data_IF_331330563874
#
_entry.id   IF_331330563874
#
_cell.length_a   1.000
_cell.length_b   1.000
_cell.length_c   1.000
_cell.angle_alpha   90.00
_cell.angle_beta   90.00
_cell.angle_gamma   90.00
#
_symmetry.space_group_name_H-M   'P 1'
#
loop_
_entity.id
_entity.type
_entity.pdbx_description
1 polymer ?
#
# COMPACT_ATOMS: atom_id res chain seq x y z
N UNK A 1 10.28 5.35 -2.23
CA UNK A 1 11.32 5.96 -2.07
C UNK A 1 11.82 6.28 -0.66
N UNK A 2 11.37 6.87 0.25
CA UNK A 2 12.01 7.47 1.68
C UNK A 2 12.54 6.25 2.46
N UNK A 3 12.12 4.86 2.14
CA UNK A 3 12.99 3.79 3.06
C UNK A 3 14.11 3.61 2.68
N UNK A 4 14.55 3.56 1.50
CA UNK A 4 15.37 4.21 0.42
C UNK A 4 16.86 4.87 0.89
N UNK A 5 16.08 6.22 0.91
CA UNK A 5 17.10 7.64 1.63
C UNK A 5 17.57 7.12 3.00
N UNK A 6 16.31 6.68 4.01
CA UNK A 6 16.54 6.77 5.27
C UNK A 6 17.75 5.73 5.10
N UNK A 7 17.39 4.45 4.59
CA UNK A 7 18.48 3.13 4.76
C UNK A 7 20.00 3.59 4.45
N UNK A 8 19.97 4.60 3.81
CA UNK A 8 21.54 5.46 2.83
C UNK A 8 21.95 6.10 4.53
N UNK A 9 21.24 6.86 4.82
CA UNK A 9 21.34 7.74 6.05
C UNK A 9 22.08 6.90 6.96
N UNK A 10 20.97 6.44 7.51
CA UNK A 10 21.57 4.95 8.46
C UNK A 10 22.95 4.25 8.31
N UNK A 11 22.75 4.24 7.27
CA UNK A 11 24.42 3.02 6.30
C UNK A 11 25.81 4.09 6.76
N UNK A 12 25.58 5.75 6.51
CA UNK A 12 26.12 6.59 6.52
C UNK A 12 26.43 6.94 8.20
N UNK A 13 25.88 6.52 9.31
CA UNK A 13 26.24 6.72 10.63
C UNK A 13 25.10 8.10 11.03
N UNK A 14 24.55 8.45 9.93
CA UNK A 14 23.75 9.42 10.29
C UNK A 14 21.98 9.56 11.04
N UNK A 15 22.17 8.67 11.63
CA UNK A 15 20.66 8.35 12.38
C UNK A 15 20.16 9.28 12.96
N UNK A 16 20.32 10.09 13.68
CA UNK A 16 20.00 11.53 14.42
C UNK A 16 20.19 12.46 13.78
N UNK A 17 20.62 12.55 12.71
CA UNK A 17 20.51 13.52 11.69
C UNK A 17 19.23 14.28 11.17
N UNK A 18 18.97 15.62 11.48
CA UNK A 18 17.28 16.18 11.10
C UNK A 18 16.56 15.52 10.12
N UNK A 19 17.71 15.45 9.14
CA UNK A 19 16.61 14.63 7.77
C UNK A 19 16.30 13.13 8.42
N UNK A 20 16.93 12.47 8.99
CA UNK A 20 16.85 11.29 9.06
C UNK A 20 15.28 10.95 10.00
N UNK A 21 15.26 11.72 10.65
CA UNK A 21 14.56 12.28 11.77
C UNK A 21 13.37 12.12 11.35
N UNK A 22 12.73 13.32 10.39
CA UNK A 22 12.15 13.53 9.98
C UNK A 22 11.53 12.40 8.53
N UNK A 23 12.30 11.40 7.89
CA UNK A 23 11.83 10.46 7.43
C UNK A 23 11.44 9.39 7.90
N UNK A 24 11.87 9.17 9.24
CA UNK A 24 11.46 7.94 10.35
C UNK A 24 10.24 8.46 11.12
N UNK A 25 9.77 9.56 11.61
CA UNK A 25 8.87 10.42 12.19
C UNK A 25 7.60 10.48 11.15
N UNK A 26 7.97 10.54 10.02
CA UNK A 26 6.46 10.10 8.99
C UNK A 26 6.43 9.02 8.72
N UNK A 27 7.10 8.22 8.62
CA UNK A 27 6.86 6.49 8.64
C UNK A 27 6.07 5.82 10.16
N UNK A 28 6.94 6.21 11.37
CA UNK A 28 5.97 5.90 12.35
C UNK A 28 4.78 6.45 12.75
N UNK A 29 4.68 8.02 12.74
CA UNK A 29 3.60 8.43 12.86
C UNK A 29 2.14 8.13 11.26
N UNK A 30 2.38 8.00 10.26
CA UNK A 30 1.63 8.29 9.15
C UNK A 30 1.49 6.47 8.52
N UNK A 31 2.29 5.49 8.38
CA UNK A 31 2.33 4.13 8.64
C UNK A 31 2.01 3.80 9.38
N UNK A 32 3.28 3.61 10.38
CA UNK A 32 2.94 1.90 11.32
C UNK A 32 1.53 2.74 12.20
N UNK A 33 1.11 3.26 12.46
CA UNK A 33 -0.08 3.58 13.28
C UNK A 33 -1.61 2.84 12.67
N UNK A 34 -1.45 2.83 11.32
CA UNK A 34 -2.00 2.47 10.50
C UNK A 34 -2.64 0.63 10.40
N UNK A 35 -0.92 0.43 10.64
CA UNK A 35 -0.64 -1.09 10.64
C UNK A 35 -0.88 -1.78 11.87
N UNK A 36 -2.09 -2.62 11.99
CA UNK A 36 -2.69 -3.21 12.98
C UNK A 36 -3.53 -4.50 12.16
N UNK A 37 -3.10 -5.65 12.43
CA UNK A 37 -3.64 -6.73 12.47
C UNK A 37 -2.46 -8.00 12.67
N UNK A 38 -2.84 -9.19 11.45
CA UNK A 38 -2.16 -10.70 11.74
C UNK A 38 -2.12 -10.76 10.15
N UNK A 39 -0.84 -11.69 9.99
CA UNK A 39 -0.38 -12.52 8.74
C UNK A 39 -0.09 -14.04 8.86
N UNK A 40 -0.59 -14.97 8.93
CA UNK A 40 -0.08 -15.96 9.00
C UNK A 40 0.57 -16.23 7.85
N UNK A 41 2.28 -17.19 8.22
CA UNK A 41 2.59 -17.74 7.22
C UNK A 41 3.14 -18.89 7.24
N UNK A 42 3.59 -19.64 6.14
CA UNK A 42 4.16 -20.88 6.06
C UNK A 42 5.48 -20.82 5.92
N UNK A 43 6.94 -21.46 7.10
CA UNK A 43 7.96 -21.53 6.64
C UNK A 43 8.15 -22.66 6.45
N UNK A 44 9.30 -22.52 5.48
CA UNK A 44 10.06 -23.80 4.87
C UNK A 44 11.72 -23.80 5.23
N UNK A 45 12.56 -23.79 3.93
CA UNK A 45 13.96 -23.91 4.29
C UNK A 45 14.08 -22.17 3.98
N UNK A 46 15.42 -21.46 4.72
CA UNK A 46 15.92 -20.73 4.36
C UNK A 46 14.45 -19.30 3.68
N UNK A 47 14.71 -18.65 2.48
CA UNK A 47 13.89 -17.32 2.30
C UNK A 47 12.82 -18.44 1.94
N UNK A 48 12.19 -19.42 1.87
CA UNK A 48 11.09 -20.55 1.37
C UNK A 48 10.37 -20.04 2.44
N UNK A 49 8.97 -19.25 1.75
CA UNK A 49 7.90 -18.77 2.70
C UNK A 49 6.70 -18.74 1.91
N UNK A 50 5.48 -18.89 2.59
CA UNK A 50 4.02 -18.71 2.06
C UNK A 50 2.98 -17.83 2.46
N UNK A 51 2.58 -16.70 2.20
CA UNK A 51 1.65 -15.71 3.14
C UNK A 51 0.38 -17.38 3.06
N UNK A 52 -0.41 -17.32 3.67
CA UNK A 52 -1.38 -18.23 4.07
C UNK A 52 -2.71 -17.35 4.41
N UNK A 53 -2.54 -16.39 5.72
CA UNK A 53 -3.71 -15.38 4.91
C UNK A 53 -3.41 -13.74 5.73
N UNK A 54 -4.11 -12.67 5.95
CA UNK A 54 -3.70 -11.60 6.33
C UNK A 54 -5.30 -11.01 6.66
N UNK A 55 -5.18 -10.29 8.36
CA UNK A 55 -6.35 -10.18 8.84
C UNK A 55 -5.78 -8.87 9.20
N UNK A 56 -6.61 -7.62 9.12
CA UNK A 56 -6.98 -6.48 9.81
C UNK A 56 -7.84 -5.58 9.70
N UNK A 57 -8.62 -4.81 10.95
CA UNK A 57 -9.71 -4.15 10.70
C UNK A 57 -9.63 -2.76 10.05
N UNK A 58 -8.09 -2.49 9.28
CA UNK A 58 -8.25 -1.24 8.54
C UNK A 58 -7.47 -1.22 7.27
N UNK A 59 -7.85 -2.86 6.59
CA UNK A 59 -7.95 -3.12 5.38
C UNK A 59 -8.54 -2.19 3.93
N UNK A 60 -7.89 -1.62 3.39
CA UNK A 60 -8.24 -1.06 2.19
C UNK A 60 -8.65 -1.76 1.19
N UNK A 61 -8.48 -3.22 0.75
CA UNK A 61 -8.30 -3.99 0.63
C UNK A 61 -10.03 -4.89 0.66
N UNK A 62 -10.83 -4.81 -0.23
CA UNK A 62 -12.65 -4.71 0.26
C UNK A 62 -13.03 -5.52 -1.29
N UNK A 63 -13.25 -6.34 -1.33
CA UNK A 63 -13.30 -7.04 -2.80
C UNK A 63 -15.07 -7.01 -3.01
N UNK A 64 -16.01 -6.81 -1.82
CA UNK A 64 -17.28 -6.73 -1.79
C UNK A 64 -17.23 -5.32 -2.53
N UNK A 65 -16.88 -4.33 -2.08
CA UNK A 65 -17.07 -3.28 -2.98
C UNK A 65 -16.65 -3.14 -4.40
N UNK A 66 -16.46 -3.21 -4.61
CA UNK A 66 -15.73 -3.81 -5.92
C UNK A 66 -16.78 -4.69 -6.60
N UNK A 67 -17.69 -5.36 -6.23
CA UNK A 67 -18.39 -6.51 -6.80
C UNK A 67 -19.54 -5.93 -7.57
N UNK A 68 -19.84 -6.21 -8.55
CA UNK A 68 -20.35 -6.19 -9.84
C UNK A 68 -22.32 -7.44 -9.80
N UNK A 69 -22.17 -7.69 -9.20
CA UNK A 69 -23.30 -8.27 -8.91
C UNK A 69 -24.59 -7.70 -8.73
N UNK A 70 -24.78 -6.59 -7.88
CA UNK A 70 -25.96 -6.21 -7.58
C UNK A 70 -25.59 -4.70 -8.41
N UNK A 71 -26.68 -3.62 -9.03
CA UNK A 71 -25.89 -2.51 -9.80
C UNK A 71 -26.62 -1.69 -9.12
N UNK A 72 -27.14 -1.93 -8.11
CA UNK A 72 -27.44 -0.42 -7.00
C UNK A 72 -26.35 0.36 -6.50
N UNK A 73 -25.14 -0.68 -5.92
CA UNK A 73 -24.83 -0.70 -5.15
C UNK A 73 -23.29 -0.96 -5.68
N UNK A 74 -23.16 -0.56 -7.05
CA UNK A 74 -21.86 -0.36 -7.64
C UNK A 74 -21.08 0.63 -7.53
N UNK A 75 -19.53 0.46 -7.94
CA UNK A 75 -19.04 1.76 -7.24
C UNK A 75 -18.84 2.75 -8.66
N UNK A 76 -19.13 2.07 -9.98
CA UNK A 76 -18.53 2.44 -11.31
C UNK A 76 -19.97 1.58 -11.76
N UNK A 77 -19.90 2.24 -13.09
CA UNK A 77 -21.20 2.15 -14.43
C UNK A 77 -19.23 1.53 -15.73
N UNK A 78 -20.14 0.96 -16.41
CA UNK A 78 -19.55 0.61 -17.89
C UNK A 78 -19.35 2.13 -18.61
N UNK A 79 -19.91 2.73 -18.45
CA UNK A 79 -19.56 4.05 -19.12
C UNK A 79 -18.72 5.34 -18.38
N UNK A 80 -18.59 4.81 -17.09
CA UNK A 80 -17.62 5.75 -16.20
C UNK A 80 -16.04 5.47 -16.72
N UNK A 81 -15.82 4.13 -17.08
CA UNK A 81 -14.57 3.55 -17.42
C UNK A 81 -14.18 4.04 -18.54
N UNK A 82 -14.95 4.30 -19.63
CA UNK A 82 -14.59 4.56 -21.09
C UNK A 82 -14.94 5.94 -21.33
N UNK A 83 -15.51 7.26 -20.13
CA UNK A 83 -14.99 8.47 -20.23
C UNK A 83 -13.65 8.83 -19.26
N UNK A 84 -13.19 7.90 -18.09
CA UNK A 84 -11.63 7.97 -17.64
C UNK A 84 -10.67 7.58 -18.88
N UNK A 85 -10.99 6.19 -19.41
CA UNK A 85 -9.94 6.03 -20.82
C UNK A 85 -9.55 7.29 -21.98
N UNK A 86 -11.11 7.84 -22.07
CA UNK A 86 -10.68 9.14 -23.01
C UNK A 86 -10.12 10.62 -22.60
N UNK A 87 -9.99 10.74 -21.38
CA UNK A 87 -9.37 12.03 -20.85
C UNK A 87 -7.85 11.60 -21.11
N UNK A 88 -7.49 10.58 -21.42
CA UNK A 88 -6.38 10.26 -21.35
C UNK A 88 -5.49 10.51 -22.82
N UNK A 89 -6.21 10.42 -23.99
CA UNK A 89 -5.78 10.65 -25.00
C UNK A 89 -5.02 11.77 -25.54
N UNK A 90 -5.37 12.74 -24.79
CA UNK A 90 -4.31 14.33 -24.93
C UNK A 90 -2.73 14.06 -24.18
N UNK A 91 -2.58 13.08 -23.44
CA UNK A 91 -1.42 12.72 -23.39
C UNK A 91 -0.97 11.76 -23.81
N UNK A 92 -1.53 10.77 -25.00
CA UNK A 92 -0.78 9.56 -25.34
C UNK A 92 -0.06 10.50 -26.80
N UNK A 93 -0.18 11.21 -27.28
CA UNK A 93 1.29 11.80 -28.42
C UNK A 93 1.86 12.31 -27.55
#
# INVERSE_FOLDING_TARGET
>A
INGMKLGRLLYQGRWFDPQAIMLREAAQRWVARAVTGEVAIELRRGNDYSLLDTQSPNLTYAPERLSMEKVEDAPFSPADRIGQLTMRNLDIT
#
